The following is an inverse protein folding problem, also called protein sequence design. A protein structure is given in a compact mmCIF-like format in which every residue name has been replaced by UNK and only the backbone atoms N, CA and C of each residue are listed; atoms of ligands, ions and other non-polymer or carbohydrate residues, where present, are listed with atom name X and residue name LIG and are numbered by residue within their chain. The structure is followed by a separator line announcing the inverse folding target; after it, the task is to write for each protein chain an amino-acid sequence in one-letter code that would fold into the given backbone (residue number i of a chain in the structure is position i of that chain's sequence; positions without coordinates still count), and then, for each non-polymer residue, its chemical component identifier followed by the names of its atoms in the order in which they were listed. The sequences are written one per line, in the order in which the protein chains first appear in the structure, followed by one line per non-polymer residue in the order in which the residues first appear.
data_IF_550142803723
#
_entry.id   IF_550142803723
#
_cell.length_a   1.000
_cell.length_b   1.000
_cell.length_c   1.000
_cell.angle_alpha   90.00
_cell.angle_beta   90.00
_cell.angle_gamma   90.00
#
_symmetry.space_group_name_H-M   'P 1'
#
loop_
_entity.id
_entity.type
_entity.pdbx_description
1 polymer ?
#
# COMPACT_ATOMS: atom_id res chain seq x y z
N UNK A 1 -15.28 32.85 -15.24
CA UNK A 1 -14.49 31.89 -14.44
C UNK A 1 -15.45 30.64 -14.68
N UNK A 2 -16.68 30.90 -14.01
CA UNK A 2 -17.34 29.14 -13.81
C UNK A 2 -17.97 28.61 -14.98
N UNK A 3 -18.10 28.80 -16.05
CA UNK A 3 -17.60 28.28 -17.84
C UNK A 3 -16.47 27.81 -18.02
N UNK A 4 -15.40 28.22 -18.24
CA UNK A 4 -14.22 28.08 -18.41
C UNK A 4 -14.03 26.84 -17.10
N UNK A 5 -14.28 27.23 -16.22
CA UNK A 5 -13.98 25.85 -14.73
C UNK A 5 -15.04 24.73 -15.66
N UNK A 6 -16.28 24.97 -16.12
CA UNK A 6 -16.74 23.56 -16.33
C UNK A 6 -16.12 23.16 -17.89
N UNK A 7 -15.74 24.01 -18.81
CA UNK A 7 -15.20 23.78 -19.83
C UNK A 7 -14.37 22.59 -19.46
N UNK A 8 -13.19 23.25 -18.92
CA UNK A 8 -12.24 22.19 -17.99
C UNK A 8 -12.40 20.96 -17.33
N UNK A 9 -13.32 21.23 -16.85
CA UNK A 9 -13.81 19.92 -16.18
C UNK A 9 -13.98 18.35 -16.61
N UNK A 10 -15.08 19.20 -18.04
CA UNK A 10 -15.98 18.24 -18.87
C UNK A 10 -15.06 17.65 -19.75
N UNK A 11 -14.05 18.75 -20.38
CA UNK A 11 -13.30 18.47 -21.60
C UNK A 11 -12.34 18.12 -21.50
N UNK A 12 -11.19 18.76 -20.81
CA UNK A 12 -9.80 18.60 -20.23
C UNK A 12 -9.35 17.53 -19.69
N UNK A 13 -10.09 17.61 -17.86
CA UNK A 13 -9.71 16.46 -17.46
C UNK A 13 -10.13 15.13 -17.70
N UNK A 14 -10.96 14.63 -18.03
CA UNK A 14 -11.27 12.96 -18.46
C UNK A 14 -10.01 12.49 -19.21
N UNK A 15 -9.59 13.13 -20.53
CA UNK A 15 -8.34 12.10 -21.11
C UNK A 15 -7.24 12.68 -19.93
N UNK A 16 -6.75 13.40 -19.42
CA UNK A 16 -6.16 13.87 -18.03
C UNK A 16 -5.94 12.33 -17.15
N UNK A 17 -6.70 12.37 -16.76
CA UNK A 17 -7.30 11.32 -15.89
C UNK A 17 -7.16 10.00 -16.27
N UNK A 18 -7.37 9.61 -17.41
CA UNK A 18 -7.53 8.31 -18.24
C UNK A 18 -5.73 8.05 -18.05
N UNK A 19 -5.50 9.03 -18.98
CA UNK A 19 -3.48 8.82 -18.92
C UNK A 19 -2.89 8.86 -17.39
N UNK A 20 -3.02 9.15 -16.34
CA UNK A 20 -2.70 8.87 -15.02
C UNK A 20 -3.22 7.36 -14.53
N UNK A 21 -4.09 6.48 -15.05
CA UNK A 21 -4.69 5.57 -15.04
C UNK A 21 -3.59 4.73 -15.09
N UNK A 22 -2.84 4.09 -14.33
CA UNK A 22 -1.32 2.54 -14.40
C UNK A 22 -0.65 3.65 -14.45
N UNK A 23 -0.29 4.44 -14.60
CA UNK A 23 1.05 5.08 -14.79
C UNK A 23 1.88 4.81 -13.86
N UNK A 24 3.43 4.47 -14.28
CA UNK A 24 4.32 3.61 -13.79
C UNK A 24 4.02 1.80 -13.31
N UNK A 25 2.92 1.50 -13.64
CA UNK A 25 2.41 0.22 -13.57
C UNK A 25 1.68 0.08 -11.86
N UNK A 26 1.70 1.92 -10.97
CA UNK A 26 1.06 1.67 -10.17
C UNK A 26 -0.60 1.17 -10.47
N UNK A 27 -1.38 0.13 -9.74
CA UNK A 27 -2.62 0.00 -9.81
C UNK A 27 -2.93 -0.59 -8.51
N UNK A 28 -4.04 -0.83 -8.34
CA UNK A 28 -5.09 -1.17 -7.19
C UNK A 28 -4.53 -2.30 -6.25
N UNK A 29 -4.30 -3.32 -7.78
CA UNK A 29 -4.15 -4.62 -7.52
C UNK A 29 -3.50 -5.54 -5.70
N UNK A 30 -2.21 -4.55 -5.36
CA UNK A 30 -1.85 -5.06 -4.31
C UNK A 30 -3.03 -4.79 -3.19
N UNK A 31 -3.16 -3.48 -2.83
CA UNK A 31 -4.21 -3.39 -2.03
C UNK A 31 -5.68 -4.33 -2.30
N UNK A 32 -6.03 -4.44 -3.12
CA UNK A 32 -7.34 -5.31 -3.43
C UNK A 32 -7.01 -6.80 -3.11
N UNK A 33 -5.78 -7.20 -3.19
CA UNK A 33 -5.22 -8.51 -2.99
C UNK A 33 -5.40 -8.51 -1.16
N UNK A 34 -5.27 -7.70 -0.70
CA UNK A 34 -4.60 -7.22 1.33
C UNK A 34 -6.65 -7.40 1.32
N UNK A 35 -7.17 -6.25 0.90
CA UNK A 35 -8.58 -6.42 1.15
C UNK A 35 -9.54 -7.54 0.60
N UNK A 36 -8.94 -8.70 -0.02
CA UNK A 36 -9.79 -10.04 -0.25
C UNK A 36 -8.70 -11.13 0.73
N UNK A 37 -7.96 -10.53 1.22
CA UNK A 37 -7.27 -11.61 2.22
C UNK A 37 -7.53 -11.57 3.40
N UNK A 38 -8.49 -11.24 4.20
CA UNK A 38 -9.43 -11.27 4.91
C UNK A 38 -8.74 -10.83 6.36
N UNK A 39 -7.29 -10.28 6.03
CA UNK A 39 -6.50 -9.94 7.53
C UNK A 39 -7.16 -9.49 8.77
N UNK A 40 -7.29 -10.02 9.39
CA UNK A 40 -6.60 -9.44 11.38
C UNK A 40 -6.60 -7.92 11.23
N UNK A 41 -7.31 -7.18 12.20
CA UNK A 41 -6.89 -5.78 12.11
C UNK A 41 -6.84 -5.09 14.24
N UNK A 42 -5.68 -4.89 14.18
CA UNK A 42 -4.63 -3.68 13.08
C UNK A 42 -3.89 -4.94 12.72
N UNK A 43 -3.35 -4.49 11.75
CA UNK A 43 -2.24 -5.10 11.09
C UNK A 43 -1.19 -3.95 10.48
N UNK A 44 -0.16 -4.79 10.45
CA UNK A 44 1.39 -4.41 10.03
C UNK A 44 1.59 -5.34 8.96
N UNK A 45 1.85 -4.80 7.20
CA UNK A 45 1.97 -5.27 6.10
C UNK A 45 3.65 -5.09 5.59
N UNK A 46 4.54 -6.02 5.20
CA UNK A 46 5.76 -5.83 4.95
C UNK A 46 5.55 -6.50 3.65
N UNK A 47 5.74 -5.30 2.61
CA UNK A 47 5.52 -5.36 1.59
C UNK A 47 7.03 -5.95 0.87
N UNK A 48 7.41 -6.80 0.09
CA UNK A 48 8.60 -7.67 -0.16
C UNK A 48 8.56 -7.86 -1.74
N UNK A 49 10.24 -7.97 -2.13
CA UNK A 49 10.35 -7.88 -3.41
C UNK A 49 10.45 -6.25 -4.26
N UNK A 50 10.37 -5.19 -3.58
CA UNK A 50 10.18 -4.00 -4.04
C UNK A 50 11.32 -3.44 -4.63
N UNK A 51 11.24 -3.41 -5.95
CA UNK A 51 12.76 -2.98 -7.06
C UNK A 51 12.28 -1.81 -7.26
N UNK A 52 11.38 -1.24 -7.53
CA UNK A 52 11.04 0.16 -7.70
C UNK A 52 10.23 1.36 -6.56
N UNK A 53 10.14 2.38 -6.62
CA UNK A 53 9.27 2.97 -5.91
C UNK A 53 8.00 2.75 -6.11
N UNK A 54 7.18 2.47 -7.65
CA UNK A 54 6.29 2.81 -7.93
C UNK A 54 5.20 1.50 -7.46
N UNK A 55 6.45 0.45 -6.91
CA UNK A 55 5.87 -1.29 -6.50
C UNK A 55 5.57 -0.75 -5.19
N UNK A 56 5.74 0.01 -4.28
CA UNK A 56 5.62 0.15 -3.08
C UNK A 56 4.41 1.74 -2.88
N UNK A 57 4.12 2.32 -4.44
CA UNK A 57 3.47 3.50 -3.87
C UNK A 57 1.85 3.21 -3.82
N UNK A 58 1.31 2.29 -4.02
CA UNK A 58 -0.19 2.51 -3.83
C UNK A 58 0.16 1.75 -2.68
N UNK A 59 0.43 1.13 -1.82
CA UNK A 59 0.76 0.76 -0.44
C UNK A 59 1.16 2.23 0.44
N UNK A 60 1.80 2.71 -0.08
CA UNK A 60 2.33 4.06 0.69
C UNK A 60 1.48 4.84 0.84
N UNK A 61 0.69 5.07 -0.39
CA UNK A 61 -0.50 6.12 -0.19
C UNK A 61 -1.60 5.80 0.69
N UNK A 62 -1.76 4.20 0.83
CA UNK A 62 -2.81 3.63 1.49
C UNK A 62 -2.46 4.31 3.09
N UNK A 63 -1.79 4.55 3.45
CA UNK A 63 -1.35 4.44 4.95
C UNK A 63 -1.70 5.99 5.57
N UNK A 64 -2.56 5.83 6.77
CA UNK A 64 -2.26 7.59 7.25
C UNK A 64 -1.50 8.08 7.61
N UNK A 65 -1.19 9.70 7.70
CA UNK A 65 -0.46 10.30 7.83
C UNK A 65 0.68 9.92 9.19
N UNK A 66 -0.22 9.35 10.28
CA UNK A 66 -0.28 9.08 11.73
C UNK A 66 0.67 8.20 11.86
N UNK A 67 0.85 7.15 11.06
CA UNK A 67 0.64 5.39 10.52
C UNK A 67 -0.42 4.73 12.10
N UNK A 68 -1.61 5.28 12.30
CA UNK A 68 -2.41 4.98 13.17
C UNK A 68 -3.73 4.28 12.77
N UNK A 69 -4.03 3.96 11.28
CA UNK A 69 -4.94 3.59 10.33
C UNK A 69 -4.64 1.86 10.94
N UNK A 70 -5.93 1.06 10.57
CA UNK A 70 -6.28 0.18 10.83
C UNK A 70 -5.04 -1.19 10.16
N UNK A 71 -4.45 -0.68 8.94
CA UNK A 71 -3.74 -0.96 7.98
C UNK A 71 -2.28 -0.06 8.20
N UNK A 72 -1.22 -1.21 8.32
CA UNK A 72 0.55 0.00 8.20
C UNK A 72 1.23 -1.05 6.84
N UNK A 73 1.79 -0.47 5.98
CA UNK A 73 2.50 -1.16 5.22
C UNK A 73 3.82 -0.39 5.36
N UNK A 74 4.74 -1.45 5.42
CA UNK A 74 6.03 -0.93 5.49
C UNK A 74 7.12 -1.78 3.74
N UNK A 75 8.09 -1.33 3.68
CA UNK A 75 8.67 -2.02 2.64
C UNK A 75 9.74 -2.79 3.56
N UNK A 76 10.03 -4.21 3.61
CA UNK A 76 10.67 -5.08 3.71
C UNK A 76 12.12 -5.02 3.48
N UNK A 77 13.14 -4.15 4.17
CA UNK A 77 14.28 -3.82 3.79
C UNK A 77 15.64 -5.44 4.38
N UNK A 78 14.39 -6.31 4.92
CA UNK A 78 15.35 -7.46 5.37
C UNK A 78 14.63 -7.93 6.54
N UNK A 79 15.54 -9.17 7.01
CA UNK A 79 14.65 -9.21 8.24
C UNK A 79 15.38 -8.77 10.04
N UNK A 80 16.45 -7.91 9.87
CA UNK A 80 16.75 -7.13 10.95
C UNK A 80 16.17 -6.56 11.01
N UNK A 81 15.35 -5.54 10.09
CA UNK A 81 14.47 -4.42 9.79
C UNK A 81 12.73 -4.79 9.76
N UNK A 82 12.56 -5.40 9.45
CA UNK A 82 11.45 -6.38 9.79
C UNK A 82 11.34 -6.80 11.15
N UNK A 83 11.86 -7.15 12.01
CA UNK A 83 11.78 -7.82 13.34
C UNK A 83 12.00 -6.55 13.79
N UNK A 84 12.66 -5.44 13.54
CA UNK A 84 13.09 -3.85 14.26
C UNK A 84 11.12 -3.56 14.30
N UNK A 85 10.82 -3.86 12.89
CA UNK A 85 8.97 -2.94 12.75
C UNK A 85 7.80 -3.65 13.56
N UNK A 86 8.09 -5.28 13.71
CA UNK A 86 7.39 -5.90 14.34
C UNK A 86 7.52 -5.87 15.91
N UNK A 87 8.51 -5.21 16.22
CA UNK A 87 8.82 -4.68 18.12
C UNK A 87 8.13 -3.19 17.75
N UNK A 88 8.19 -2.19 17.05
CA UNK A 88 7.76 -0.95 17.14
C UNK A 88 6.45 -0.78 17.14
N UNK A 89 5.80 -1.82 16.51
CA UNK A 89 4.62 -2.29 15.82
C UNK A 89 4.33 -3.66 16.55
N UNK A 90 4.26 -3.61 17.93
CA UNK A 90 3.66 -5.17 18.21
C UNK A 90 2.62 -5.70 18.74
N UNK A 91 1.27 -4.65 18.64
CA UNK A 91 -0.14 -4.81 18.63
C UNK A 91 -0.37 -4.84 17.61
N UNK A 92 0.14 -5.27 16.18
CA UNK A 92 -0.54 -5.16 14.80
C UNK A 92 -0.27 -6.96 14.59
N UNK A 93 -1.27 -7.64 13.91
CA UNK A 93 -1.50 -8.44 13.41
C UNK A 93 -0.17 -8.40 12.28
N UNK A 94 0.82 -9.12 12.02
CA UNK A 94 1.88 -9.15 10.79
C UNK A 94 1.57 -9.88 9.74
N UNK A 95 1.45 -9.22 8.64
CA UNK A 95 1.50 -10.23 7.16
C UNK A 95 2.57 -9.67 6.09
N UNK A 96 2.83 -10.40 5.27
CA UNK A 96 3.66 -10.01 4.22
C UNK A 96 3.10 -10.22 2.99
N UNK A 97 3.21 -9.33 1.91
CA UNK A 97 2.35 -9.11 0.68
C UNK A 97 3.60 -9.08 -0.59
N UNK A 98 3.48 -9.77 -1.40
CA UNK A 98 4.61 -10.28 -2.33
C UNK A 98 3.75 -10.00 -3.72
N UNK A 99 3.38 -9.10 -4.84
CA UNK A 99 2.70 -9.05 -5.66
C UNK A 99 1.50 -8.86 -5.38
N UNK A 100 0.48 -9.85 -5.51
CA UNK A 100 -1.02 -10.11 -5.03
C UNK A 100 -0.84 -10.61 -3.97
N UNK A 101 -0.27 -11.66 -3.80
CA UNK A 101 -0.24 -12.61 -2.49
C UNK A 101 0.38 -12.29 -0.97
N UNK A 102 -1.23 -12.32 -0.15
CA UNK A 102 -0.63 -12.24 1.35
C UNK A 102 -0.51 -13.29 2.18
N UNK A 103 0.25 -13.12 3.18
CA UNK A 103 0.48 -14.53 4.25
C UNK A 103 1.47 -13.85 5.37
N UNK A 104 0.57 -15.00 6.24
CA UNK A 104 0.95 -14.41 7.74
C UNK A 104 2.70 -14.46 8.02
N UNK A 105 3.02 -13.31 8.40
CA UNK A 105 4.43 -13.55 8.83
C UNK A 105 5.01 -14.67 9.77
N UNK A 106 5.85 -15.07 9.28
CA UNK A 106 6.85 -16.44 10.28
C UNK A 106 6.71 -16.10 11.88
N UNK A 107 6.56 -17.08 12.78
CA UNK A 107 6.72 -16.39 13.96
C UNK A 107 8.25 -16.01 14.52
N UNK A 108 8.53 -15.41 15.04
CA UNK A 108 9.83 -15.20 15.34
C UNK A 108 10.59 -16.09 16.48
N UNK A 109 11.07 -16.37 16.41
CA UNK A 109 11.72 -17.67 17.02
C UNK A 109 12.49 -16.98 18.46
N UNK A 110 12.05 -17.15 19.72
CA UNK A 110 12.32 -16.87 20.61
C UNK A 110 14.24 -17.13 20.88
#
# INVERSE_FOLDING_TARGET
IVSLVAYNLFWHLPPLLAAQKGKYGITPAPLQAVEQAEISTPALILVKDVKRWSDFAASFAANSPLLDGPVVYAIDWGEAYSRSLRGFFKERHCYELQGERVRECAVLGE
#
